data_IF_747339542494
#
_entry.id   IF_747339542494
#
_cell.length_a   1.000
_cell.length_b   1.000
_cell.length_c   1.000
_cell.angle_alpha   90.00
_cell.angle_beta   90.00
_cell.angle_gamma   90.00
#
_symmetry.space_group_name_H-M   'P 1'
#
loop_
_entity.id
_entity.type
_entity.pdbx_description
1 polymer ?
#
# COMPACT_ATOMS: atom_id res chain seq x y z
N UNK A 1 0.22 -14.82 3.34
CA UNK A 1 0.64 -15.16 2.11
C UNK A 1 2.25 -16.15 2.47
N UNK A 2 2.88 -16.83 1.52
CA UNK A 2 4.01 -17.69 2.00
C UNK A 2 4.89 -17.14 1.25
N UNK A 3 6.01 -17.25 1.95
CA UNK A 3 7.06 -16.23 1.41
C UNK A 3 8.16 -17.24 0.46
N UNK A 4 9.16 -16.88 0.35
CA UNK A 4 10.29 -17.23 -0.95
C UNK A 4 11.09 -16.63 -1.85
N UNK A 5 11.82 -17.00 -2.86
CA UNK A 5 12.42 -16.26 -3.72
C UNK A 5 12.05 -15.72 -4.81
N UNK A 6 11.84 -14.75 -5.30
CA UNK A 6 10.82 -13.84 -6.13
C UNK A 6 12.33 -12.65 -7.25
N UNK A 7 12.06 -13.46 -8.61
CA UNK A 7 12.36 -12.35 -9.38
C UNK A 7 11.71 -11.79 -10.36
N UNK A 8 12.00 -10.49 -10.50
CA UNK A 8 10.83 -9.62 -11.54
C UNK A 8 11.62 -9.09 -12.45
N UNK A 9 11.90 -9.57 -13.79
CA UNK A 9 12.57 -9.73 -15.09
C UNK A 9 12.27 -8.32 -15.76
N UNK A 10 10.77 -7.89 -15.25
CA UNK A 10 9.95 -6.45 -16.03
C UNK A 10 10.53 -5.34 -15.12
N UNK A 11 10.92 -5.17 -14.04
CA UNK A 11 11.41 -4.02 -13.36
C UNK A 11 12.97 -3.63 -13.70
N UNK A 12 13.15 -2.16 -13.15
CA UNK A 12 14.36 -1.82 -12.82
C UNK A 12 14.98 -2.58 -12.34
N UNK A 13 14.79 -3.59 -11.66
CA UNK A 13 15.60 -4.51 -10.94
C UNK A 13 15.51 -5.79 -11.48
N UNK A 14 15.46 -5.96 -12.36
CA UNK A 14 15.62 -8.01 -13.41
C UNK A 14 16.04 -7.95 -12.96
N UNK A 15 16.83 -9.58 -12.99
CA UNK A 15 18.11 -10.30 -12.75
C UNK A 15 18.20 -10.33 -11.10
N UNK A 16 17.57 -9.85 -9.75
CA UNK A 16 18.09 -9.60 -8.74
C UNK A 16 16.42 -10.55 -8.51
N UNK A 17 17.59 -11.47 -7.61
CA UNK A 17 16.22 -12.24 -6.66
C UNK A 17 16.17 -11.64 -5.54
N UNK A 18 14.87 -11.56 -4.86
CA UNK A 18 14.83 -11.19 -3.54
C UNK A 18 14.15 -12.36 -3.04
N UNK A 19 14.63 -12.32 -1.49
CA UNK A 19 13.52 -13.56 -0.62
C UNK A 19 12.93 -12.57 0.38
N UNK A 20 11.65 -13.26 0.61
CA UNK A 20 10.44 -12.69 1.60
C UNK A 20 10.11 -13.75 2.80
N UNK A 21 10.12 -13.74 3.74
CA UNK A 21 9.19 -14.01 4.71
C UNK A 21 7.78 -14.75 4.58
N UNK A 22 7.27 -15.12 5.26
CA UNK A 22 5.97 -14.89 5.43
C UNK A 22 5.48 -13.74 5.86
N UNK A 23 4.24 -13.36 5.06
CA UNK A 23 3.36 -12.12 5.50
C UNK A 23 1.51 -12.09 5.16
N UNK A 24 1.13 -10.90 5.69
CA UNK A 24 -0.39 -10.52 5.13
C UNK A 24 0.01 -9.48 4.51
N UNK A 25 -1.24 -9.33 3.42
CA UNK A 25 -1.34 -8.26 2.70
C UNK A 25 -2.94 -8.18 2.70
N UNK A 26 -3.28 -6.88 2.72
CA UNK A 26 -4.98 -6.45 2.89
C UNK A 26 -5.56 -6.60 1.39
N UNK A 27 -6.62 -7.11 0.80
CA UNK A 27 -7.28 -7.08 -0.23
C UNK A 27 -7.88 -5.79 -0.56
N UNK A 28 -7.87 -5.01 0.06
CA UNK A 28 -8.13 -4.10 -0.52
C UNK A 28 -7.60 -2.65 0.31
N UNK A 29 -7.25 -1.32 -0.30
CA UNK A 29 -6.82 -0.24 0.45
C UNK A 29 -6.99 0.00 1.10
N UNK A 30 -6.63 0.97 2.08
CA UNK A 30 -7.28 1.50 3.58
C UNK A 30 -8.13 2.91 3.17
N UNK A 31 -9.44 2.69 3.51
CA UNK A 31 -9.87 3.71 2.97
C UNK A 31 -9.67 4.61 4.22
N UNK A 32 -10.28 6.19 3.47
CA UNK A 32 -10.39 7.12 4.35
C UNK A 32 -10.99 7.28 5.32
N UNK A 33 -12.28 6.29 5.12
CA UNK A 33 -12.97 6.19 6.80
C UNK A 33 -12.13 5.57 7.55
N UNK A 34 -11.76 4.52 7.55
CA UNK A 34 -10.63 3.53 8.23
C UNK A 34 -9.57 4.34 8.72
N UNK A 35 -9.05 4.92 7.85
CA UNK A 35 -7.77 6.15 8.40
C UNK A 35 -8.14 7.00 9.45
N UNK A 36 -9.56 7.70 9.18
CA UNK A 36 -9.73 8.92 10.36
C UNK A 36 -10.26 8.17 11.34
N UNK A 37 -10.43 7.22 11.43
CA UNK A 37 -10.98 6.26 12.74
C UNK A 37 -9.82 6.16 13.63
N UNK A 38 -8.55 5.55 12.90
CA UNK A 38 -7.18 5.66 13.54
C UNK A 38 -6.66 6.70 13.95
N UNK A 39 -6.36 7.74 12.66
CA UNK A 39 -5.48 8.92 12.92
C UNK A 39 -5.98 10.32 13.24
N UNK A 40 -7.51 9.81 13.24
CA UNK A 40 -8.28 11.48 13.92
C UNK A 40 -8.15 12.55 12.85
N UNK A 41 -7.52 12.35 11.57
CA UNK A 41 -7.53 13.30 10.47
C UNK A 41 -7.55 12.75 8.63
N UNK A 42 -8.02 13.59 8.28
CA UNK A 42 -8.09 13.44 7.03
C UNK A 42 -7.15 14.86 5.73
N UNK A 43 -6.07 14.08 5.23
CA UNK A 43 -5.46 14.68 4.26
C UNK A 43 -5.58 14.53 2.85
N UNK A 44 -6.75 13.95 2.50
CA UNK A 44 -6.84 13.34 1.16
C UNK A 44 -7.48 14.49 0.36
N UNK A 45 -7.11 14.97 -0.90
CA UNK A 45 -8.04 15.83 -1.54
C UNK A 45 -9.01 15.76 -1.99
N UNK A 46 -9.61 13.88 -2.32
CA UNK A 46 -10.89 13.76 -2.48
C UNK A 46 -11.51 13.28 -1.19
N UNK A 47 -12.54 14.17 -1.06
CA UNK A 47 -12.96 13.64 0.11
C UNK A 47 -14.21 12.84 0.41
N UNK A 48 -14.18 11.30 0.05
CA UNK A 48 -15.27 10.45 0.14
C UNK A 48 -14.83 9.14 0.91
N UNK A 49 -15.63 8.42 1.87
CA UNK A 49 -15.63 7.74 3.05
C UNK A 49 -14.94 6.09 2.39
N UNK A 50 -15.42 5.84 1.47
CA UNK A 50 -15.17 4.73 0.87
C UNK A 50 -14.31 4.52 0.06
N UNK A 51 -13.47 5.89 -0.27
CA UNK A 51 -12.01 6.05 -1.53
C UNK A 51 -10.80 5.53 -0.66
N UNK A 52 -9.87 5.68 -1.12
CA UNK A 52 -8.54 5.22 -0.55
C UNK A 52 -8.30 6.25 0.03
N UNK A 53 -7.37 6.23 0.45
CA UNK A 53 -7.03 7.33 1.58
C UNK A 53 -5.20 7.91 0.64
N UNK A 54 -5.34 8.90 0.35
CA UNK A 54 -4.02 9.98 -0.34
C UNK A 54 -3.78 10.80 0.45
N UNK A 55 -2.54 11.16 0.10
CA UNK A 55 -1.97 12.29 0.82
C UNK A 55 -1.27 13.13 -0.68
N UNK A 56 -1.54 13.95 -0.62
CA UNK A 56 -1.15 15.41 -1.60
C UNK A 56 0.06 15.90 -1.13
N UNK A 57 1.81 15.17 -1.32
CA UNK A 57 2.73 15.49 -0.87
C UNK A 57 2.96 17.01 -1.45
N UNK A 58 2.46 17.88 -1.03
CA UNK A 58 2.75 19.99 -1.56
C UNK A 58 4.66 19.68 -1.08
N UNK A 59 5.20 19.96 -1.98
CA UNK A 59 6.43 20.68 -2.33
C UNK A 59 6.59 21.95 -2.49
#
# INVERSE_FOLDING_TARGET
MEGGTFQNNKSNNSGKSVTLANFYIGKYEVTQKEWVEVMGSNSSVFVVDNMPVENRITT
#
